data_IF_737227299711
#
_entry.id   IF_737227299711
#
_cell.length_a   1.000
_cell.length_b   1.000
_cell.length_c   1.000
_cell.angle_alpha   90.00
_cell.angle_beta   90.00
_cell.angle_gamma   90.00
#
_symmetry.space_group_name_H-M   'P 1'
#
loop_
_entity.id
_entity.type
_entity.pdbx_description
1 polymer ?
#
# COMPACT_ATOMS: atom_id res chain seq x y z
N UNK A 1 2.46 -5.89 14.34
CA UNK A 1 3.23 -5.55 13.04
C UNK A 1 1.91 -5.89 12.16
N UNK A 2 1.07 -7.04 12.28
CA UNK A 2 0.12 -7.16 11.14
C UNK A 2 -0.85 -6.32 10.93
N UNK A 3 -0.88 -5.54 12.10
CA UNK A 3 -2.25 -4.29 11.95
C UNK A 3 -1.73 -2.93 11.00
N UNK A 4 -0.56 -2.44 11.29
CA UNK A 4 0.25 -1.02 10.68
C UNK A 4 0.33 -1.83 9.19
N UNK A 5 0.23 -3.09 8.66
CA UNK A 5 0.98 -3.50 6.81
C UNK A 5 -0.23 -3.63 6.30
N UNK A 6 -1.53 -4.25 7.18
CA UNK A 6 -3.39 -3.89 7.10
C UNK A 6 -3.45 -2.88 6.68
N UNK A 7 -3.58 -1.64 7.35
CA UNK A 7 -3.63 -0.25 7.39
C UNK A 7 -3.27 0.26 6.03
N UNK A 8 -2.12 0.39 5.92
CA UNK A 8 -0.78 1.28 5.29
C UNK A 8 -1.70 0.44 3.38
N UNK A 9 -1.69 -0.84 3.25
CA UNK A 9 -2.20 -1.52 2.05
C UNK A 9 -3.28 -1.21 1.81
N UNK A 10 -4.36 -1.83 3.10
CA UNK A 10 -5.95 -1.30 2.34
C UNK A 10 -5.98 0.21 1.70
N UNK A 11 -5.53 1.01 2.62
CA UNK A 11 -5.41 2.62 1.72
C UNK A 11 -4.66 2.82 0.82
N UNK A 12 -3.49 2.12 0.32
CA UNK A 12 -3.24 2.29 -1.17
C UNK A 12 -4.13 1.61 -1.99
N UNK A 13 -4.07 0.54 -1.82
CA UNK A 13 -5.25 -0.10 -2.44
C UNK A 13 -7.00 0.72 -2.68
N UNK A 14 -7.53 1.44 -1.64
CA UNK A 14 -8.68 2.10 -2.15
C UNK A 14 -7.92 2.98 -3.12
N UNK A 15 -7.08 3.69 -2.94
CA UNK A 15 -6.85 4.92 -3.77
C UNK A 15 -6.34 4.80 -5.09
N UNK A 16 -5.78 3.23 -5.41
CA UNK A 16 -5.32 3.23 -6.00
C UNK A 16 -5.32 1.89 -7.33
N UNK A 17 -6.41 0.99 -6.28
CA UNK A 17 -6.83 -0.22 -6.77
C UNK A 17 -5.62 -1.21 -7.42
N UNK A 18 -3.98 -0.74 -6.51
CA UNK A 18 -2.63 -1.76 -6.25
C UNK A 18 -3.25 -1.91 -5.62
N UNK A 19 -2.14 -3.65 -4.85
CA UNK A 19 -1.69 -3.78 -3.69
C UNK A 19 -0.34 -3.46 -3.28
N UNK A 20 -0.23 -2.85 -2.68
CA UNK A 20 1.23 -2.17 -2.06
C UNK A 20 2.14 -3.43 -1.46
N UNK A 21 3.12 -3.39 -2.08
CA UNK A 21 4.65 -4.47 -1.30
C UNK A 21 4.93 -3.89 -0.15
N UNK A 22 4.66 -4.60 0.67
CA UNK A 22 4.59 -4.35 2.33
C UNK A 22 6.63 -4.26 2.10
N UNK A 23 7.33 -5.08 1.87
CA UNK A 23 8.49 -4.41 1.53
C UNK A 23 9.14 -4.24 0.11
N UNK A 24 8.77 -3.27 -0.22
CA UNK A 24 9.44 -2.91 -1.34
C UNK A 24 10.45 -3.11 -1.89
N UNK A 25 11.39 -3.48 -1.47
CA UNK A 25 12.78 -4.28 -1.85
C UNK A 25 12.67 -5.40 -2.42
N UNK A 26 11.42 -6.58 -1.91
CA UNK A 26 10.86 -8.28 -2.66
C UNK A 26 10.51 -7.39 -3.89
N UNK A 27 11.27 -7.76 -4.89
CA UNK A 27 11.45 -7.45 -6.33
C UNK A 27 10.05 -8.35 -7.18
N UNK A 28 9.15 -7.92 -6.58
CA UNK A 28 8.05 -8.95 -7.09
C UNK A 28 8.06 -8.58 -9.10
N UNK A 29 7.75 -9.15 -9.89
CA UNK A 29 8.05 -9.50 -11.45
C UNK A 29 6.68 -10.08 -11.73
N UNK A 30 6.49 -10.01 -13.25
CA UNK A 30 5.38 -10.51 -13.89
C UNK A 30 5.95 -11.93 -13.72
N UNK A 31 4.69 -12.61 -13.69
CA UNK A 31 4.47 -13.68 -13.63
C UNK A 31 4.84 -14.70 -12.61
N UNK A 32 5.32 -13.61 -11.62
CA UNK A 32 5.41 -14.66 -10.24
C UNK A 32 4.17 -15.23 -9.60
N UNK A 33 3.88 -16.40 -9.23
CA UNK A 33 3.22 -17.37 -8.98
C UNK A 33 3.44 -17.66 -7.66
N UNK A 34 1.90 -17.64 -6.28
CA UNK A 34 2.10 -17.12 -5.30
C UNK A 34 0.45 -17.38 -4.68
N UNK A 35 0.61 -17.71 -3.44
CA UNK A 35 -0.50 -17.52 -2.50
C UNK A 35 -0.50 -16.04 -1.90
N UNK A 36 -1.96 -15.44 -2.61
CA UNK A 36 -2.08 -14.16 -2.00
C UNK A 36 -2.75 -14.74 -0.74
N UNK A 37 -2.41 -14.24 0.51
CA UNK A 37 -3.47 -14.22 2.14
C UNK A 37 -3.60 -12.85 2.09
N UNK A 38 -4.98 -12.34 2.15
CA UNK A 38 -5.58 -11.26 2.43
C UNK A 38 -4.23 -9.63 1.37
N UNK A 39 -3.31 -8.76 2.18
CA UNK A 39 -2.57 -7.91 1.67
C UNK A 39 -1.47 -8.56 1.29
N UNK A 40 -0.84 -9.60 1.55
CA UNK A 40 0.33 -10.35 1.41
C UNK A 40 0.33 -11.33 0.36
N UNK A 41 1.62 -11.23 -0.79
CA UNK A 41 1.69 -12.00 -1.21
C UNK A 41 3.07 -12.61 -1.09
N UNK A 42 2.76 -14.20 -0.98
CA UNK A 42 4.03 -14.78 -1.01
C UNK A 42 4.44 -16.03 -2.33
N UNK A 43 5.05 -15.58 -2.81
CA UNK A 43 5.66 -16.26 -4.18
C UNK A 43 6.07 -17.65 -3.85
N UNK A 44 5.66 -18.64 -4.79
CA UNK A 44 6.09 -19.88 -4.57
C UNK A 44 6.63 -20.40 -6.06
N UNK A 45 6.38 -19.66 -6.69
CA UNK A 45 6.56 -20.47 -8.43
C UNK A 45 6.73 -19.03 -9.27
N UNK A 46 7.16 -19.89 -10.47
CA UNK A 46 7.19 -18.66 -11.71
C UNK A 46 6.38 -19.17 -12.83
N UNK A 47 5.40 -18.25 -13.48
CA UNK A 47 4.98 -18.76 -14.86
C UNK A 47 5.97 -19.23 -16.03
N UNK A 48 7.38 -18.71 -15.75
CA UNK A 48 8.02 -19.74 -16.72
C UNK A 48 8.69 -21.05 -15.93
N UNK A 49 8.81 -21.04 -14.74
CA UNK A 49 9.02 -22.65 -13.94
C UNK A 49 7.90 -23.43 -14.47
N UNK A 50 6.77 -23.18 -14.26
CA UNK A 50 5.72 -23.73 -14.34
C UNK A 50 5.07 -23.83 -16.45
N UNK A 51 6.20 -23.66 -17.33
CA UNK A 51 6.40 -23.38 -18.78
C UNK A 51 5.43 -22.68 -19.04
N UNK A 52 4.41 -21.67 -18.56
CA UNK A 52 3.22 -21.08 -19.52
C UNK A 52 4.21 -19.63 -19.84
N UNK A 53 4.06 -19.53 -21.84
CA UNK A 53 4.84 -18.29 -21.78
C UNK A 53 3.34 -17.51 -21.49
N UNK A 54 3.65 -16.26 -21.54
CA UNK A 54 3.09 -14.97 -21.32
C UNK A 54 3.58 -13.65 -22.03
N UNK A 55 3.17 -12.89 -22.99
CA UNK A 55 3.58 -11.49 -23.41
C UNK A 55 3.65 -10.63 -22.33
N UNK A 56 4.31 -9.65 -22.42
CA UNK A 56 4.81 -8.57 -21.71
C UNK A 56 4.63 -7.20 -22.13
N UNK A 57 3.79 -6.47 -21.93
CA UNK A 57 4.37 -5.13 -21.84
C UNK A 57 4.91 -4.36 -21.23
N UNK A 58 5.73 -3.18 -21.83
CA UNK A 58 6.90 -2.25 -20.91
C UNK A 58 5.88 -1.17 -20.95
N UNK A 59 5.41 -0.79 -19.87
CA UNK A 59 5.51 0.65 -19.92
C UNK A 59 6.25 1.48 -20.16
N UNK A 60 6.14 2.36 -21.30
CA UNK A 60 6.91 3.76 -21.30
C UNK A 60 6.88 5.12 -20.80
N UNK A 61 5.20 5.27 -20.31
CA UNK A 61 5.03 6.60 -19.90
C UNK A 61 5.48 6.71 -18.64
N UNK A 62 6.38 7.59 -17.83
CA UNK A 62 6.09 7.82 -16.44
C UNK A 62 5.00 8.49 -15.88
N UNK A 63 4.64 7.84 -14.52
CA UNK A 63 3.68 8.30 -13.33
C UNK A 63 4.28 8.73 -12.19
N UNK A 64 3.68 9.60 -11.51
CA UNK A 64 4.19 9.86 -10.31
C UNK A 64 3.05 9.33 -9.40
N UNK A 65 3.32 8.80 -8.21
CA UNK A 65 2.21 8.84 -7.19
C UNK A 65 2.73 9.27 -5.84
N UNK A 66 1.80 10.26 -5.52
CA UNK A 66 1.54 10.53 -4.15
C UNK A 66 0.77 10.67 -2.80
N UNK A 67 1.10 9.81 -1.80
CA UNK A 67 -0.21 9.80 -0.81
C UNK A 67 0.09 9.75 0.31
N UNK A 68 -0.53 9.87 1.31
CA UNK A 68 -0.05 10.26 2.73
C UNK A 68 -1.83 10.17 3.41
N UNK A 69 -0.94 9.46 4.79
CA UNK A 69 -2.25 9.63 5.74
C UNK A 69 -2.99 11.24 6.07
N UNK A 70 -3.76 11.86 5.45
CA UNK A 70 -3.95 13.14 5.18
C UNK A 70 -4.11 13.67 6.95
N UNK A 71 -4.82 13.20 7.66
CA UNK A 71 -5.28 13.66 8.93
C UNK A 71 -4.14 13.30 10.20
N UNK A 72 -3.39 11.97 9.80
CA UNK A 72 -2.22 11.65 10.40
C UNK A 72 -0.89 11.87 10.48
N UNK A 73 -0.29 12.86 9.51
CA UNK A 73 0.76 13.44 9.49
C UNK A 73 0.80 14.51 9.26
N UNK A 74 2.31 15.44 9.67
CA UNK A 74 2.32 16.69 9.69
C UNK A 74 3.72 16.24 8.63
N UNK A 75 3.64 17.28 7.50
CA UNK A 75 5.20 17.18 7.18
C UNK A 75 5.79 18.81 7.08
N UNK A 76 6.37 19.27 7.38
CA UNK A 76 6.78 20.65 8.11
C UNK A 76 8.54 21.26 7.44
N UNK A 77 8.65 21.86 6.41
CA UNK A 77 9.82 22.60 6.28
C UNK A 77 10.52 22.87 7.45
N UNK A 78 11.90 22.38 7.66
CA UNK A 78 12.76 22.73 8.73
C UNK A 78 14.06 23.44 8.20
N UNK A 79 14.64 24.51 8.88
CA UNK A 79 15.83 25.51 7.85
C UNK A 79 16.89 26.05 9.38
N UNK A 80 17.41 25.56 8.81
CA UNK A 80 18.70 25.32 10.33
C UNK A 80 19.52 26.57 9.30
N UNK A 81 19.06 28.18 9.74
CA UNK A 81 20.13 29.11 9.57
C UNK A 81 21.12 29.23 10.70
N UNK A 82 22.48 29.40 10.26
CA UNK A 82 23.17 30.07 10.73
C UNK A 82 23.57 31.54 10.27
N UNK A 83 23.92 32.44 11.38
CA UNK A 83 23.67 33.70 10.90
C UNK A 83 25.50 33.66 10.87
N UNK A 84 26.19 33.73 9.58
CA UNK A 84 27.51 34.46 9.79
C UNK A 84 28.29 35.40 9.68
N UNK A 85 29.40 35.69 10.09
CA UNK A 85 30.54 37.12 10.15
C UNK A 85 29.59 38.25 9.84
N UNK A 86 29.46 37.83 8.24
CA UNK A 86 28.52 38.67 7.56
C UNK A 86 27.37 39.19 8.07
N UNK A 87 26.62 38.86 8.70
CA UNK A 87 25.05 39.38 9.22
C UNK A 87 24.06 38.68 8.24
N UNK A 88 24.33 38.18 7.51
CA UNK A 88 23.59 37.40 6.36
C UNK A 88 23.03 36.04 6.76
N UNK A 89 22.00 35.58 6.75
CA UNK A 89 21.76 34.28 7.02
C UNK A 89 22.12 33.06 5.84
N UNK A 90 22.55 32.30 5.99
CA UNK A 90 22.83 31.50 5.63
C UNK A 90 22.54 30.02 5.97
N UNK A 91 21.77 29.48 4.74
CA UNK A 91 21.09 28.28 5.01
C UNK A 91 22.77 27.28 5.26
N UNK A 92 22.75 26.30 6.57
CA UNK A 92 23.18 25.30 6.73
C UNK A 92 22.77 24.32 6.56
N UNK A 93 20.99 23.53 6.74
CA UNK A 93 21.06 22.27 6.58
C UNK A 93 19.48 23.02 6.03
N UNK A 94 19.16 22.58 5.40
CA UNK A 94 17.29 21.94 5.11
C UNK A 94 17.36 20.56 5.06
N UNK A 95 15.94 20.77 5.82
CA UNK A 95 15.56 19.45 5.89
C UNK A 95 13.96 19.10 6.37
N UNK A 96 13.07 18.33 6.23
CA UNK A 96 11.98 18.39 6.53
C UNK A 96 11.22 17.30 8.02
N UNK A 97 10.84 17.59 8.87
CA UNK A 97 10.47 17.13 9.59
C UNK A 97 8.99 16.71 9.44
N UNK A 98 8.71 15.32 9.47
CA UNK A 98 7.98 14.30 9.57
C UNK A 98 7.43 13.52 10.79
N UNK A 99 5.95 14.19 11.22
CA UNK A 99 5.55 14.14 12.34
C UNK A 99 4.45 12.96 12.36
N UNK A 100 4.03 11.66 12.49
CA UNK A 100 2.91 10.76 12.85
C UNK A 100 2.17 10.83 13.93
N UNK A 101 0.75 10.99 13.68
CA UNK A 101 -0.34 11.15 15.22
C UNK A 101 -0.40 10.02 15.48
N UNK A 102 -0.65 8.55 14.47
CA UNK A 102 -0.77 7.30 14.68
C UNK A 102 -0.18 6.54 14.51
N UNK A 103 -0.74 5.19 15.11
CA UNK A 103 0.39 3.99 14.20
C UNK A 103 -0.35 3.57 13.01
N UNK A 104 0.49 3.17 11.88
CA UNK A 104 0.16 2.77 10.73
C UNK A 104 -0.41 4.19 9.77
N UNK A 105 0.01 5.33 10.43
CA UNK A 105 -0.09 6.62 9.87
C UNK A 105 0.89 6.46 9.05
N UNK A 106 0.88 7.08 7.82
CA UNK A 106 2.51 6.68 6.41
C UNK A 106 2.43 8.06 5.52
N UNK A 107 3.68 7.90 5.00
CA UNK A 107 4.16 8.97 3.58
C UNK A 107 4.02 8.00 2.30
N UNK A 108 3.97 8.11 1.14
CA UNK A 108 3.95 7.36 0.02
C UNK A 108 4.35 8.40 -0.97
N UNK A 109 5.81 8.35 -1.47
CA UNK A 109 5.56 8.92 -2.32
C UNK A 109 6.93 8.52 -3.37
N UNK A 110 6.55 7.83 -5.00
CA UNK A 110 7.43 7.07 -6.11
C UNK A 110 6.73 8.31 -7.17
N UNK A 111 8.31 7.96 -7.82
CA UNK A 111 8.29 9.41 -8.60
C UNK A 111 9.12 8.48 -9.81
N UNK A 112 8.58 8.84 -11.20
CA UNK A 112 8.97 8.12 -12.29
C UNK A 112 8.66 6.28 -12.61
N UNK A 113 7.57 6.55 -12.20
CA UNK A 113 6.86 4.83 -11.97
C UNK A 113 6.79 4.58 -13.68
N UNK A 114 7.16 3.22 -13.90
CA UNK A 114 6.49 2.39 -15.31
C UNK A 114 5.93 1.27 -15.14
N UNK A 115 4.56 1.05 -15.40
CA UNK A 115 4.12 0.32 -15.60
C UNK A 115 3.86 -0.95 -16.16
N UNK A 116 4.29 -2.26 -15.76
CA UNK A 116 4.50 -3.57 -16.36
C UNK A 116 3.63 -4.30 -16.37
N UNK A 117 2.82 -5.30 -17.50
CA UNK A 117 1.57 -5.66 -17.94
C UNK A 117 1.84 -6.84 -18.35
N UNK A 118 1.25 -8.39 -18.01
CA UNK A 118 0.64 -9.23 -18.94
C UNK A 118 -0.45 -8.78 -19.76
N UNK A 119 -0.27 -8.87 -21.41
CA UNK A 119 -1.23 -8.45 -22.11
C UNK A 119 -2.27 -9.71 -22.90
N UNK A 120 -1.63 -10.77 -23.10
CA UNK A 120 -2.32 -12.20 -23.46
C UNK A 120 -3.24 -12.76 -22.63
N UNK A 121 -3.77 -12.22 -21.57
CA UNK A 121 -4.14 -12.52 -20.74
C UNK A 121 -5.09 -13.88 -20.82
N UNK A 122 -5.81 -13.90 -22.25
CA UNK A 122 -6.45 -14.72 -22.54
C UNK A 122 -6.16 -16.51 -22.64
N UNK A 123 -4.93 -16.24 -23.50
CA UNK A 123 -4.05 -17.13 -23.73
C UNK A 123 -3.39 -17.77 -22.62
N UNK A 124 -2.93 -17.32 -21.71
CA UNK A 124 -2.51 -17.36 -20.41
C UNK A 124 -3.49 -18.04 -19.57
N UNK A 125 -4.87 -17.39 -19.32
CA UNK A 125 -5.38 -18.36 -18.82
C UNK A 125 -6.35 -19.52 -19.46
N UNK A 126 -5.39 -19.79 -20.67
CA UNK A 126 -6.24 -21.38 -21.42
C UNK A 126 -5.25 -22.31 -20.95
N UNK A 127 -3.19 -21.70 -20.53
CA UNK A 127 -2.52 -22.48 -20.64
C UNK A 127 -3.47 -22.68 -18.66
N UNK A 128 -3.32 -22.12 -17.72
CA UNK A 128 -3.34 -22.00 -16.70
C UNK A 128 -4.73 -23.13 -16.24
N UNK A 129 -5.85 -23.11 -17.32
CA UNK A 129 -6.85 -24.38 -16.98
C UNK A 129 -6.45 -25.59 -17.03
N UNK A 130 -5.25 -25.82 -18.36
CA UNK A 130 -4.96 -26.86 -18.55
C UNK A 130 -4.11 -27.53 -17.28
N UNK A 131 -3.10 -26.79 -16.66
CA UNK A 131 -2.81 -27.06 -15.41
C UNK A 131 -3.91 -27.57 -14.07
N UNK A 132 -4.31 -26.76 -14.11
CA UNK A 132 -5.75 -26.85 -13.14
C UNK A 132 -6.54 -28.58 -13.48
N UNK A 133 -6.65 -28.75 -14.80
CA UNK A 133 -7.29 -30.08 -15.50
C UNK A 133 -5.88 -31.36 -14.98
N UNK A 134 -4.74 -30.93 -15.19
CA UNK A 134 -3.90 -32.34 -14.35
C UNK A 134 -3.76 -31.60 -12.60
N UNK A 135 -4.35 -31.32 -12.26
CA UNK A 135 -3.94 -31.09 -10.64
C UNK A 135 -2.61 -30.56 -10.56
N UNK A 136 -1.98 -29.60 -11.45
CA UNK A 136 -0.57 -29.22 -11.03
C UNK A 136 -0.65 -28.04 -10.26
N UNK A 137 -1.68 -26.86 -10.95
CA UNK A 137 -2.63 -25.60 -10.50
C UNK A 137 -3.05 -25.79 -9.53
N UNK A 138 -2.92 -25.06 -8.27
CA UNK A 138 -3.67 -25.22 -7.17
C UNK A 138 -4.81 -24.19 -6.98
N UNK A 139 -5.87 -24.02 -6.48
CA UNK A 139 -6.83 -23.06 -6.83
C UNK A 139 -6.47 -21.84 -6.39
N UNK A 140 -6.08 -22.43 -4.89
CA UNK A 140 -5.30 -20.82 -4.09
C UNK A 140 -4.21 -19.92 -4.62
N UNK A 141 -3.66 -20.76 -5.72
CA UNK A 141 -2.67 -19.95 -6.89
C UNK A 141 -3.37 -18.61 -7.22
N UNK A 142 -2.42 -17.25 -7.07
CA UNK A 142 -2.70 -16.45 -8.38
C UNK A 142 -1.64 -16.11 -8.98
N UNK A 143 -0.86 -15.22 -9.76
CA UNK A 143 -0.11 -15.17 -10.71
C UNK A 143 -0.03 -13.17 -10.52
N UNK A 144 1.18 -12.90 -10.81
CA UNK A 144 1.51 -10.94 -10.75
C UNK A 144 1.03 -11.08 -12.01
N UNK A 145 0.32 -10.16 -12.38
CA UNK A 145 -0.17 -9.44 -13.83
C UNK A 145 -0.04 -8.61 -14.11
N UNK A 146 0.54 -7.46 -13.28
CA UNK A 146 0.55 -6.01 -13.45
C UNK A 146 2.19 -5.87 -12.22
N UNK A 147 3.07 -4.93 -12.28
CA UNK A 147 3.66 -4.49 -11.57
C UNK A 147 4.13 -2.85 -11.77
N UNK A 148 4.29 -1.64 -10.91
CA UNK A 148 4.69 -0.94 -11.06
C UNK A 148 6.32 -0.61 -10.51
N UNK A 149 6.95 -0.43 -11.58
CA UNK A 149 8.74 -0.10 -10.97
C UNK A 149 8.74 1.39 -10.91
N UNK A 150 8.92 1.82 -9.60
CA UNK A 150 9.44 3.32 -9.06
C UNK A 150 10.71 3.55 -9.28
N UNK A 151 11.50 4.06 -10.29
CA UNK A 151 12.97 4.23 -10.23
C UNK A 151 13.56 5.60 -9.20
N UNK A 152 13.01 5.81 -8.38
CA UNK A 152 12.74 6.51 -7.01
C UNK A 152 11.51 6.46 -5.82
N UNK A 153 11.56 5.93 -5.10
CA UNK A 153 10.60 6.34 -3.94
C UNK A 153 11.23 6.29 -2.66
N UNK A 154 9.88 6.97 -2.05
CA UNK A 154 10.38 7.80 -0.90
C UNK A 154 8.76 7.14 0.25
N UNK A 155 9.21 5.59 1.12
CA UNK A 155 7.98 5.38 2.04
C UNK A 155 8.04 5.56 3.06
N UNK A 156 7.39 6.11 4.20
CA UNK A 156 7.55 5.82 5.17
C UNK A 156 6.43 5.24 6.33
N UNK A 157 6.73 4.18 7.09
CA UNK A 157 5.27 4.01 7.95
C UNK A 157 5.61 3.82 9.32
N UNK A 158 4.40 4.58 10.05
CA UNK A 158 4.87 4.85 11.41
C UNK A 158 4.37 2.95 12.08
N UNK A 159 5.19 2.97 13.22
CA UNK A 159 4.93 1.48 14.05
C UNK A 159 4.39 1.95 15.44
N UNK A 160 4.72 3.32 16.00
CA UNK A 160 3.95 3.51 17.51
C UNK A 160 2.92 4.73 17.20
N UNK A 161 2.49 5.03 17.88
CA UNK A 161 1.19 6.04 17.85
C UNK A 161 1.66 7.52 17.68
N UNK A 162 2.90 7.71 18.63
CA UNK A 162 3.71 9.05 18.15
C UNK A 162 5.09 8.75 17.55
N UNK A 163 5.22 9.11 16.22
CA UNK A 163 6.81 9.08 15.73
C UNK A 163 6.72 10.84 15.53
N UNK A 164 8.46 10.56 15.12
CA UNK A 164 8.56 12.09 14.45
C UNK A 164 9.91 10.89 13.77
N UNK A 165 10.45 11.97 12.41
CA UNK A 165 11.20 11.68 11.69
C UNK A 165 11.92 13.26 10.94
N UNK A 166 13.01 13.23 11.63
CA UNK A 166 13.60 14.92 11.06
C UNK A 166 14.76 14.44 9.82
N UNK A 167 14.20 14.43 8.87
CA UNK A 167 15.21 14.30 7.69
C UNK A 167 16.22 15.71 7.36
N UNK A 168 17.18 15.21 7.14
CA UNK A 168 18.22 16.38 6.21
C UNK A 168 18.59 16.13 4.95
N UNK A 169 18.96 17.34 3.88
CA UNK A 169 18.75 17.53 2.54
C UNK A 169 20.35 18.14 2.01
N UNK A 170 20.56 17.85 1.66
CA UNK A 170 21.54 18.86 0.33
C UNK A 170 21.22 19.98 -0.04
N UNK A 171 19.69 20.12 -0.62
CA UNK A 171 18.92 21.26 -1.13
C UNK A 171 17.73 21.50 -0.50
N UNK A 172 16.97 22.60 -0.77
CA UNK A 172 15.40 22.80 -0.11
C UNK A 172 14.84 21.94 -0.18
N UNK A 173 14.22 21.13 0.44
CA UNK A 173 13.00 20.63 0.36
C UNK A 173 11.68 20.53 0.91
N UNK A 174 9.88 20.27 0.58
CA UNK A 174 9.49 20.69 0.93
C UNK A 174 8.61 19.64 0.62
N UNK A 175 7.03 19.48 1.01
CA UNK A 175 6.25 18.43 0.84
C UNK A 175 5.94 18.13 -0.50
N UNK A 176 5.95 16.92 -0.85
CA UNK A 176 6.13 16.34 -2.49
C UNK A 176 7.91 16.21 -3.27
N UNK A 177 8.31 16.59 -2.39
CA UNK A 177 9.71 16.32 -3.48
C UNK A 177 11.20 15.53 -2.25
N UNK A 178 10.31 14.37 -1.90
CA UNK A 178 10.93 13.69 -0.93
C UNK A 178 11.33 12.12 -1.87
N UNK A 179 10.72 11.90 -2.82
CA UNK A 179 11.21 10.98 -3.46
C UNK A 179 12.64 11.60 -4.78
N UNK A 180 13.28 12.09 -4.28
CA UNK A 180 14.12 12.96 -4.95
C UNK A 180 16.08 12.28 -4.39
N UNK A 181 16.14 11.73 -5.90
CA UNK A 181 17.98 11.47 -5.30
C UNK A 181 19.33 12.56 -5.41
N UNK A 182 18.84 13.59 -6.04
CA UNK A 182 19.50 15.08 -6.35
C UNK A 182 19.62 15.64 -4.30
N UNK A 183 18.67 15.49 -3.69
CA UNK A 183 18.41 15.78 -2.55
C UNK A 183 19.27 15.55 -1.26
N UNK A 184 19.63 14.13 -1.71
CA UNK A 184 20.43 13.29 -0.56
C UNK A 184 19.66 13.29 0.63
N UNK A 185 19.03 12.54 0.77
CA UNK A 185 18.15 12.61 1.88
C UNK A 185 18.76 11.98 3.01
N UNK A 186 18.31 12.23 4.47
CA UNK A 186 19.07 11.44 5.39
C UNK A 186 18.32 11.49 7.00
N UNK A 187 18.57 10.48 7.50
CA UNK A 187 17.79 10.90 9.03
C UNK A 187 18.48 11.63 10.00
N UNK A 188 17.87 13.10 9.90
CA UNK A 188 18.94 13.55 11.03
C UNK A 188 18.72 13.08 12.45
N UNK A 189 17.36 12.64 12.94
CA UNK A 189 16.83 12.19 14.11
C UNK A 189 15.60 11.45 14.05
N UNK A 190 15.61 10.86 15.02
CA UNK A 190 14.10 9.69 14.66
C UNK A 190 13.52 9.64 16.42
N UNK A 191 12.55 9.84 16.61
CA UNK A 191 11.28 9.23 17.84
C UNK A 191 10.75 8.31 17.20
N UNK A 192 10.50 7.42 18.67
CA UNK A 192 9.67 6.43 17.96
C UNK A 192 10.35 5.07 17.07
N UNK A 193 9.29 4.50 16.38
CA UNK A 193 9.33 3.84 15.55
C UNK A 193 8.81 3.31 14.29
N UNK A 194 9.43 3.85 13.54
CA UNK A 194 9.19 3.87 11.67
C UNK A 194 9.56 2.65 10.74
N UNK A 195 9.23 2.20 9.85
CA UNK A 195 9.72 1.62 8.38
C UNK A 195 10.24 2.62 7.61
N UNK A 196 11.16 3.04 6.97
CA UNK A 196 11.35 3.86 6.04
C UNK A 196 12.29 3.21 5.12
N UNK A 197 11.78 3.84 4.10
CA UNK A 197 12.90 3.64 2.56
C UNK A 197 12.95 4.75 2.16
N UNK A 198 14.31 5.55 2.00
CA UNK A 198 14.08 7.11 1.63
C UNK A 198 15.03 7.35 0.43
N UNK A 199 14.12 7.73 -0.60
CA UNK A 199 14.49 8.13 -2.23
C UNK A 199 15.07 6.81 -2.07
N UNK A 200 14.65 5.69 -2.39
CA UNK A 200 14.96 4.29 -2.35
C UNK A 200 14.60 4.15 -4.19
N UNK A 201 15.99 3.18 -4.67
CA UNK A 201 15.68 3.24 -6.57
C UNK A 201 15.39 1.80 -6.75
N UNK A 202 14.53 1.34 -7.85
CA UNK A 202 14.41 0.35 -8.38
C UNK A 202 13.46 -0.82 -7.57
N UNK A 203 12.85 -0.08 -6.54
CA UNK A 203 11.22 -0.51 -5.95
C UNK A 203 10.17 -0.95 -6.77
N UNK A 204 9.48 -2.24 -6.54
CA UNK A 204 8.23 -2.52 -6.59
C UNK A 204 7.21 -2.07 -5.83
N UNK A 205 6.66 -0.71 -5.53
CA UNK A 205 5.75 -0.41 -4.69
C UNK A 205 4.46 -0.84 -4.86
N UNK A 206 4.08 -1.06 -6.34
CA UNK A 206 2.58 -1.49 -6.49
C UNK A 206 2.98 -2.31 -7.37
N UNK A 207 1.65 -4.07 -7.67
CA UNK A 207 1.51 -4.92 -8.04
C UNK A 207 -0.16 -4.73 -7.88
N UNK A 208 -0.43 -5.67 -9.11
CA UNK A 208 -1.80 -6.79 -9.04
C UNK A 208 -1.60 -8.40 -9.50
N UNK A 209 -2.41 -8.50 -8.81
CA UNK A 209 -2.39 -10.40 -8.74
C UNK A 209 -3.96 -10.86 -9.27
N UNK A 210 -4.08 -11.58 -10.23
CA UNK A 210 -5.01 -12.39 -10.20
C UNK A 210 -5.47 -13.92 -9.84
N UNK A 211 -5.98 -13.99 -9.70
CA UNK A 211 -6.76 -15.07 -9.47
C UNK A 211 -7.54 -15.81 -10.08
N UNK A 212 -7.57 -17.62 -10.68
CA UNK A 212 -9.08 -18.33 -11.24
C UNK A 212 -10.05 -18.35 -10.57
N UNK A 213 -11.01 -17.95 -10.08
CA UNK A 213 -12.28 -18.67 -9.26
C UNK A 213 -12.69 -20.05 -9.84
N UNK A 214 -12.46 -20.22 -8.68
CA UNK A 214 -13.51 -21.77 -8.96
C UNK A 214 -15.25 -21.34 -9.18
N UNK A 215 -15.86 -21.94 -10.28
CA UNK A 215 -17.70 -22.02 -9.71
C UNK A 215 -18.15 -22.40 -8.69
N UNK A 216 -18.59 -21.70 -7.81
CA UNK A 216 -19.20 -21.88 -6.74
C UNK A 216 -20.35 -22.98 -7.15
N UNK A 217 -20.21 -24.16 -6.41
CA UNK A 217 -21.31 -25.39 -6.57
C UNK A 217 -22.62 -25.03 -7.35
N UNK A 218 -22.62 -25.35 -8.71
CA UNK A 218 -23.94 -25.17 -9.51
C UNK A 218 -24.24 -26.40 -10.02
N UNK A 219 -24.80 -27.07 -8.85
CA UNK A 219 -25.61 -28.37 -9.45
C UNK A 219 -25.95 -29.13 -11.11
N UNK A 220 -25.85 -28.07 -11.85
CA UNK A 220 -27.02 -28.08 -12.82
C UNK A 220 -25.83 -27.93 -14.27
N UNK A 221 -24.45 -27.22 -14.11
CA UNK A 221 -23.88 -27.08 -15.18
C UNK A 221 -23.08 -28.33 -15.59
N UNK A 222 -23.01 -28.97 -16.67
CA UNK A 222 -21.84 -29.58 -17.13
C UNK A 222 -20.88 -29.53 -17.40
N UNK A 223 -20.03 -27.89 -17.14
CA UNK A 223 -18.95 -27.76 -17.30
C UNK A 223 -18.83 -26.40 -16.23
N UNK A 224 -17.37 -26.32 -15.50
CA UNK A 224 -17.11 -25.52 -14.98
C UNK A 224 -16.54 -24.16 -15.71
N UNK A 225 -17.10 -23.11 -15.42
CA UNK A 225 -17.06 -22.08 -16.01
C UNK A 225 -15.91 -21.37 -15.02
N UNK A 226 -14.71 -21.28 -15.02
CA UNK A 226 -13.62 -20.04 -14.75
C UNK A 226 -14.18 -19.07 -14.31
N UNK A 227 -14.28 -18.02 -13.40
CA UNK A 227 -14.56 -16.51 -13.84
C UNK A 227 -12.81 -15.50 -13.15
N UNK A 228 -12.45 -14.72 -13.97
CA UNK A 228 -11.09 -14.03 -13.83
C UNK A 228 -11.27 -12.95 -12.10
N UNK A 229 -10.77 -13.17 -11.14
CA UNK A 229 -11.04 -11.95 -10.07
C UNK A 229 -9.02 -11.58 -9.81
N UNK A 230 -9.39 -10.01 -9.89
CA UNK A 230 -8.17 -8.89 -9.47
C UNK A 230 -8.56 -9.34 -7.86
N UNK A 231 -7.43 -9.97 -7.23
CA UNK A 231 -7.64 -10.38 -6.19
C UNK A 231 -7.55 -9.03 -5.27
N UNK A 232 -8.17 -8.64 -3.98
CA UNK A 232 -8.54 -7.58 -3.05
C UNK A 232 -8.08 -8.04 -1.90
N UNK A 233 -7.30 -6.73 -0.99
CA UNK A 233 -7.05 -7.09 0.09
C UNK A 233 -8.14 -7.74 1.26
N UNK A 234 -7.60 -9.15 1.89
CA UNK A 234 -9.07 -9.13 2.73
C UNK A 234 -8.84 -8.34 3.82
N UNK A 235 -9.46 -7.24 3.98
CA UNK A 235 -10.45 -6.72 5.14
C UNK A 235 -11.90 -5.70 4.84
N UNK A 236 -12.90 -7.06 5.55
CA UNK A 236 -14.12 -6.02 6.18
C UNK A 236 -14.97 -5.27 5.03
N UNK A 237 -15.94 -6.03 4.92
CA UNK A 237 -17.68 -5.67 5.48
C UNK A 237 -17.31 -5.47 6.76
N UNK A 238 -16.71 -4.68 7.13
CA UNK A 238 -17.61 -4.22 8.48
C UNK A 238 -18.77 -3.39 7.99
N UNK A 239 -19.83 -3.61 8.57
CA UNK A 239 -21.36 -3.26 8.83
C UNK A 239 -20.58 -1.78 9.18
N UNK A 240 -20.67 -1.08 8.81
CA UNK A 240 -21.07 0.42 8.71
C UNK A 240 -22.12 1.08 8.98
N UNK A 241 -22.56 0.77 10.60
CA UNK A 241 -23.58 1.40 11.49
C UNK A 241 -23.55 0.69 12.96
N UNK A 242 -22.80 1.62 13.40
CA UNK A 242 -23.38 0.90 15.00
C UNK A 242 -23.48 2.55 15.23
N UNK A 243 -24.54 3.05 15.14
CA UNK A 243 -25.23 4.65 15.82
C UNK A 243 -24.56 4.89 17.37
N UNK A 244 -23.56 5.40 17.98
CA UNK A 244 -23.57 5.38 19.11
C UNK A 244 -23.74 6.75 19.48
N UNK A 245 -25.25 7.37 19.30
CA UNK A 245 -26.15 8.58 19.20
C UNK A 245 -27.21 7.64 20.00
N UNK A 246 -27.26 6.53 21.22
CA UNK A 246 -28.77 6.35 21.43
C UNK A 246 -28.18 5.68 22.96
N UNK A 247 -27.33 6.53 23.56
CA UNK A 247 -27.49 6.65 25.19
C UNK A 247 -26.86 7.79 26.08
N UNK A 248 -28.34 7.75 27.34
CA UNK A 248 -28.47 9.48 27.81
C UNK A 248 -29.72 9.89 26.87
N UNK A 249 -31.07 10.06 27.10
CA UNK A 249 -31.76 10.47 28.26
C UNK A 249 -33.15 9.74 28.79
N UNK A 250 -33.80 8.90 29.29
CA UNK A 250 -34.75 8.77 29.85
C UNK A 250 -35.31 9.42 31.28
N UNK A 251 -35.35 10.37 31.50
CA UNK A 251 -35.36 10.75 32.88
C UNK A 251 -37.26 11.04 33.04
N UNK A 252 -37.66 9.41 33.90
CA UNK A 252 -39.23 9.44 33.91
C UNK A 252 -39.94 10.60 34.47
N UNK A 253 -41.08 11.07 34.06
CA UNK A 253 -41.69 12.09 35.26
C UNK A 253 -42.61 11.42 36.63
N UNK A 254 -42.00 12.15 37.23
CA UNK A 254 -42.88 11.41 38.82
C UNK A 254 -43.85 12.22 39.04
N UNK A 255 -45.10 11.28 38.75
CA UNK A 255 -46.48 11.38 39.02
C UNK A 255 -46.72 11.92 39.95
N UNK A 256 -47.28 12.55 40.66
CA UNK A 256 -47.91 13.33 42.16
C UNK A 256 -49.23 12.91 41.91
N UNK A 257 -50.03 11.98 42.11
CA UNK A 257 -51.72 11.90 42.69
C UNK A 257 -51.91 10.26 42.68
N UNK A 258 -51.76 10.23 44.47
CA UNK A 258 -53.09 9.45 44.95
C UNK A 258 -53.00 10.06 46.46
N UNK A 259 -54.18 10.84 47.28
CA UNK A 259 -54.33 10.82 48.08
C UNK A 259 -55.18 9.42 48.38
N UNK A 260 -55.08 8.94 49.53
CA UNK A 260 -55.61 7.76 50.42
C UNK A 260 -55.66 8.19 51.99
N UNK A 261 -56.49 8.55 52.79
CA UNK A 261 -56.61 8.42 54.12
C UNK A 261 -56.32 9.58 55.15
#
# INVERSE_FOLDING_TARGET
MAEVNEKYRNEIYKQFDYLATWLPNNQLQLGDVGIQKGSVFNKIASLDELEIPFTKEIGITPIDFVFTSQSEIKVEPKIDLNIGITGLPQVVKAGVDISFLQKGAYYFEAKNCLQHEITNKIKLNKAILKLIARKIWKPEWSYIDTVVNANCATIIVSISSTANLVLSAKAPIGPGNLANLDVGLSVYSQKGEVISFLAAQGLTPLFKATKLKEPSFSLFKKSPTYKMLIEKPMSLDMPSTMNIDEAFVSVSPIDHSRSRV
#
